data_IF_188720635621
#
_entry.id   IF_188720635621
#
_cell.length_a   1.000
_cell.length_b   1.000
_cell.length_c   1.000
_cell.angle_alpha   90.00
_cell.angle_beta   90.00
_cell.angle_gamma   90.00
#
_symmetry.space_group_name_H-M   'P 1'
#
loop_
_entity.id
_entity.type
_entity.pdbx_description
1 polymer ?
#
# COMPACT_ATOMS: atom_id res chain seq x y z
N UNK A 1 3.09 -18.92 16.14
CA UNK A 1 2.31 -19.33 14.60
C UNK A 1 3.21 -19.80 13.81
N UNK A 2 2.92 -20.74 12.63
CA UNK A 2 3.67 -21.26 11.63
C UNK A 2 3.54 -20.26 10.37
N UNK A 3 4.85 -19.76 9.87
CA UNK A 3 4.44 -18.62 8.92
C UNK A 3 4.81 -19.45 7.02
N UNK A 4 3.23 -20.11 7.15
CA UNK A 4 3.06 -20.63 5.63
C UNK A 4 3.00 -19.35 4.52
N UNK A 5 3.25 -19.71 3.41
CA UNK A 5 2.91 -18.56 2.29
C UNK A 5 1.90 -18.26 2.44
N UNK A 6 0.37 -18.65 2.59
CA UNK A 6 -0.91 -18.31 2.77
C UNK A 6 -1.22 -16.77 4.03
N UNK A 7 -0.75 -17.88 4.93
CA UNK A 7 -1.13 -16.98 6.36
C UNK A 7 -0.47 -15.39 6.14
N UNK A 8 0.98 -15.32 5.10
CA UNK A 8 1.76 -13.87 4.93
C UNK A 8 1.17 -13.30 3.87
N UNK A 9 0.57 -13.88 2.98
CA UNK A 9 -0.07 -13.30 1.94
C UNK A 9 -1.66 -12.56 2.87
N UNK A 10 -2.22 -12.98 3.41
CA UNK A 10 -3.42 -12.92 4.07
C UNK A 10 -3.36 -11.42 4.77
N UNK A 11 -2.15 -11.98 5.98
CA UNK A 11 -1.26 -10.40 6.92
C UNK A 11 -1.15 -9.06 6.01
N UNK A 12 -0.48 -9.66 4.80
CA UNK A 12 0.43 -8.78 4.06
C UNK A 12 -0.57 -7.79 3.74
N UNK A 13 -2.29 -8.72 2.95
CA UNK A 13 -2.98 -8.23 2.39
C UNK A 13 -3.81 -7.48 3.25
N UNK A 14 -4.46 -7.16 4.33
CA UNK A 14 -4.87 -6.76 5.22
C UNK A 14 -4.17 -5.51 5.95
N UNK A 15 -3.08 -5.64 5.94
CA UNK A 15 -1.91 -4.49 6.41
C UNK A 15 -2.13 -3.90 5.12
N UNK A 16 -1.81 -3.96 4.08
CA UNK A 16 -1.96 -3.25 3.08
C UNK A 16 -3.41 -2.05 2.97
N UNK A 17 -4.38 -2.99 3.22
CA UNK A 17 -6.16 -2.33 3.40
C UNK A 17 -5.97 -1.03 4.56
N UNK A 18 -5.18 -1.30 5.69
CA UNK A 18 -5.06 -0.49 6.90
C UNK A 18 -4.40 0.54 6.63
N UNK A 19 -3.17 0.66 5.83
CA UNK A 19 -2.34 1.17 5.24
C UNK A 19 -2.93 2.34 4.08
N UNK A 20 -3.73 1.55 3.23
CA UNK A 20 -4.52 2.63 2.88
C UNK A 20 -5.66 3.23 2.45
N UNK A 21 -5.92 2.90 3.97
CA UNK A 21 -7.06 3.62 4.56
C UNK A 21 -6.53 4.61 5.06
N UNK A 22 -5.99 4.47 6.00
CA UNK A 22 -4.90 5.41 6.87
C UNK A 22 -4.46 6.71 6.10
N UNK A 23 -3.74 6.25 5.04
CA UNK A 23 -2.82 6.93 3.83
C UNK A 23 -3.87 8.04 3.44
N UNK A 24 -5.05 7.40 2.87
CA UNK A 24 -5.85 8.09 2.43
C UNK A 24 -6.40 9.31 3.09
N UNK A 25 -6.95 8.85 4.19
CA UNK A 25 -7.60 10.16 5.38
C UNK A 25 -6.20 10.92 5.47
N UNK A 26 -5.00 10.62 5.64
CA UNK A 26 -4.34 11.40 6.02
C UNK A 26 -3.77 12.66 4.67
N UNK A 27 -3.92 12.07 3.62
CA UNK A 27 -4.27 12.92 2.23
C UNK A 27 -5.08 14.00 1.75
N UNK A 28 -6.43 13.05 2.68
CA UNK A 28 -7.71 13.89 1.96
C UNK A 28 -7.31 15.77 3.35
N UNK A 29 -7.21 15.25 4.81
CA UNK A 29 -7.09 16.07 5.83
C UNK A 29 -5.96 16.99 5.61
N UNK A 30 -4.62 16.50 5.09
CA UNK A 30 -3.11 16.89 5.51
C UNK A 30 -2.25 16.99 4.06
N UNK A 31 -3.09 17.80 2.77
CA UNK A 31 -2.47 17.23 1.81
C UNK A 31 -1.10 17.83 1.34
N UNK A 32 -1.06 19.07 2.07
CA UNK A 32 0.83 19.47 1.80
C UNK A 32 1.73 18.92 2.62
N UNK A 33 1.27 18.26 3.88
CA UNK A 33 2.29 17.15 4.70
C UNK A 33 2.25 15.94 4.00
N UNK A 34 1.28 15.37 3.29
CA UNK A 34 1.67 14.19 2.33
C UNK A 34 2.26 14.22 1.62
N UNK A 35 2.78 15.89 0.41
CA UNK A 35 3.56 15.71 -0.20
C UNK A 35 4.85 16.19 0.18
N UNK A 36 4.81 16.54 0.94
CA UNK A 36 6.25 16.67 1.71
C UNK A 36 7.13 15.30 1.73
N UNK A 37 6.06 14.71 2.43
CA UNK A 37 6.28 13.58 2.62
C UNK A 37 7.28 12.60 1.84
N UNK A 38 5.88 12.46 0.78
CA UNK A 38 5.83 11.95 -0.82
C UNK A 38 7.68 12.29 -1.11
N UNK A 39 7.67 13.84 -1.34
CA UNK A 39 8.94 13.90 -2.07
C UNK A 39 10.10 13.31 -1.14
N UNK A 40 10.13 13.36 0.28
CA UNK A 40 11.17 12.70 0.97
C UNK A 40 10.96 11.32 0.54
N UNK A 41 10.40 10.50 0.68
CA UNK A 41 10.39 9.13 0.02
C UNK A 41 10.33 9.05 -1.22
N UNK A 42 10.44 10.29 -2.13
CA UNK A 42 10.98 9.59 -4.18
C UNK A 42 11.64 10.53 -4.22
N UNK A 43 13.19 11.06 -2.79
CA UNK A 43 14.28 11.38 -2.99
C UNK A 43 14.17 13.21 -3.76
N UNK A 44 13.04 13.75 -3.53
CA UNK A 44 12.67 14.93 -3.80
C UNK A 44 12.30 15.14 -5.01
N UNK A 45 11.99 13.67 -6.12
CA UNK A 45 11.25 13.77 -7.12
C UNK A 45 9.79 14.21 -7.45
N UNK A 46 9.08 15.16 -7.04
CA UNK A 46 7.92 15.08 -7.28
C UNK A 46 7.57 14.68 -8.44
N UNK A 47 6.49 13.60 -8.30
CA UNK A 47 5.72 13.22 -9.76
C UNK A 47 4.58 14.18 -10.17
N UNK A 48 5.34 14.63 -11.60
CA UNK A 48 3.87 15.83 -11.89
C UNK A 48 2.78 15.02 -12.10
N UNK A 49 2.82 13.46 -12.33
CA UNK A 49 1.65 12.80 -12.63
C UNK A 49 0.65 12.75 -11.49
N UNK A 50 0.96 13.56 -10.34
CA UNK A 50 0.11 13.14 -8.72
C UNK A 50 -0.36 14.81 -8.61
N UNK A 51 -0.82 15.60 -9.75
CA UNK A 51 -1.35 16.66 -9.67
C UNK A 51 -2.70 16.41 -8.78
N UNK A 52 -3.06 16.81 -7.69
CA UNK A 52 -3.90 16.58 -6.42
C UNK A 52 -5.18 15.90 -6.83
N UNK A 53 -5.65 15.13 -7.47
CA UNK A 53 -6.80 14.77 -7.78
C UNK A 53 -7.50 14.53 -6.77
N UNK A 54 -8.64 15.37 -6.26
CA UNK A 54 -9.82 14.97 -5.24
C UNK A 54 -9.78 13.72 -5.08
N UNK A 55 -9.24 12.88 -4.05
CA UNK A 55 -9.71 10.83 -3.76
C UNK A 55 -11.35 10.78 -4.11
N UNK A 56 -11.47 10.42 -5.05
CA UNK A 56 -13.07 10.55 -5.30
C UNK A 56 -13.42 8.88 -4.43
N UNK A 57 -14.26 8.30 -4.84
CA UNK A 57 -14.81 6.80 -3.97
C UNK A 57 -14.29 6.05 -5.00
N UNK A 58 -14.45 6.22 -6.05
CA UNK A 58 -14.17 5.03 -7.38
C UNK A 58 -12.92 4.60 -7.42
N UNK A 59 -11.66 6.13 -7.01
CA UNK A 59 -10.10 5.74 -6.84
C UNK A 59 -10.15 5.36 -5.36
N UNK A 60 -10.69 5.94 -4.58
CA UNK A 60 -10.46 5.17 -3.18
C UNK A 60 -10.27 3.55 -3.11
N UNK A 61 -12.02 3.17 -3.48
CA UNK A 61 -12.18 1.53 -3.56
C UNK A 61 -11.03 1.01 -4.43
N UNK A 62 -10.62 1.47 -5.75
CA UNK A 62 -10.32 0.68 -6.62
C UNK A 62 -8.97 0.68 -6.08
N UNK A 63 -8.25 1.72 -5.54
CA UNK A 63 -6.89 1.52 -5.27
C UNK A 63 -6.57 0.90 -4.19
N UNK A 64 -7.32 1.14 -3.52
CA UNK A 64 -7.66 -0.47 -2.37
C UNK A 64 -7.70 -1.38 -2.74
N UNK A 65 -8.37 -1.96 -3.20
CA UNK A 65 -8.58 -3.33 -3.66
C UNK A 65 -7.21 -3.74 -4.66
N UNK A 66 -6.66 -3.24 -5.67
CA UNK A 66 -5.69 -3.31 -6.22
C UNK A 66 -4.16 -3.42 -5.22
N UNK A 67 -3.77 -2.39 -4.18
CA UNK A 67 -3.01 -2.57 -3.35
C UNK A 67 -2.88 -4.03 -2.54
N UNK A 68 -4.60 -4.03 -1.56
CA UNK A 68 -4.60 -5.05 -1.40
C UNK A 68 -4.50 -6.78 -1.78
N UNK A 69 -4.56 -6.39 -2.67
CA UNK A 69 -4.55 -7.75 -4.05
C UNK A 69 -2.82 -7.67 -4.52
N UNK A 70 -2.03 -6.70 -4.59
CA UNK A 70 -0.31 -6.56 -4.57
C UNK A 70 -0.21 -7.11 -3.08
N UNK A 71 -0.88 -6.47 -1.96
CA UNK A 71 0.24 -6.94 -0.56
C UNK A 71 -0.35 -8.16 -0.58
N UNK A 72 -1.45 -8.65 -1.39
CA UNK A 72 -1.39 -10.46 -1.19
C UNK A 72 -0.30 -11.42 -1.51
N UNK A 73 -0.29 -10.91 -3.26
CA UNK A 73 0.70 -11.19 -4.25
C UNK A 73 2.05 -11.65 -3.45
N UNK A 74 2.97 -10.11 -3.14
CA UNK A 74 3.87 -10.07 -2.53
C UNK A 74 3.87 -11.06 -1.31
N UNK A 75 2.59 -10.95 -0.07
CA UNK A 75 3.08 -11.70 1.10
C UNK A 75 3.06 -13.05 0.85
N UNK A 76 2.43 -13.84 -0.81
CA UNK A 76 2.95 -14.75 -0.56
C UNK A 76 3.82 -15.41 -1.05
N UNK A 77 4.27 -14.86 -2.52
CA UNK A 77 5.82 -15.02 -2.92
C UNK A 77 6.82 -14.56 -1.71
N UNK A 78 6.75 -13.96 -0.80
CA UNK A 78 7.97 -14.35 0.04
C UNK A 78 7.57 -14.95 1.23
N UNK A 79 6.52 -15.75 1.13
CA UNK A 79 6.43 -16.72 1.89
C UNK A 79 6.62 -17.89 1.49
N UNK A 80 6.58 -17.96 -0.35
CA UNK A 80 7.04 -19.39 -0.72
C UNK A 80 8.62 -19.46 -0.51
N UNK A 81 9.24 -18.04 -1.07
CA UNK A 81 10.82 -18.22 -1.25
C UNK A 81 11.00 -18.93 0.52
N UNK A 82 10.26 -18.06 1.74
CA UNK A 82 10.69 -18.32 2.79
C UNK A 82 10.73 -20.03 3.28
N UNK A 83 9.30 -20.30 2.59
CA UNK A 83 9.22 -21.36 3.22
C UNK A 83 10.31 -22.83 2.58
N UNK A 84 11.21 -22.45 1.51
CA UNK A 84 11.94 -23.02 0.50
C UNK A 84 13.09 -23.14 0.98
N UNK A 85 13.84 -21.57 1.53
CA UNK A 85 15.33 -21.43 1.92
C UNK A 85 15.36 -21.62 3.57
N UNK A 86 14.40 -22.62 4.40
CA UNK A 86 13.95 -22.94 5.39
C UNK A 86 14.03 -24.73 5.31
#
# INVERSE_FOLDING_TARGET
MKHTKEVMAKVAALWMGVIWVTCSVVVAAFPKFTMTVLSWLTHGQLLPLFAMRRVSIESFVMGGVVLMGLGWFYGYVLGWIWERIK
#
